data_IF_317622096520
#
_entry.id   IF_317622096520
#
_cell.length_a   1.000
_cell.length_b   1.000
_cell.length_c   1.000
_cell.angle_alpha   90.00
_cell.angle_beta   90.00
_cell.angle_gamma   90.00
#
_symmetry.space_group_name_H-M   'P 1'
#
loop_
_entity.id
_entity.type
_entity.pdbx_description
1 polymer ?
#
# COMPACT_ATOMS: atom_id res chain seq x y z
N UNK A 1 0.17 -10.89 -4.05
CA UNK A 1 -0.32 -10.38 -5.26
C UNK A 1 -0.30 -11.40 -6.76
N UNK A 2 -1.19 -11.40 -7.18
CA UNK A 2 -1.35 -11.99 -8.95
C UNK A 2 -0.90 -11.28 -9.71
N UNK A 3 0.00 -11.43 -10.73
CA UNK A 3 0.20 -10.33 -11.58
C UNK A 3 0.27 -11.59 -12.93
N UNK A 4 0.39 -10.88 -14.15
CA UNK A 4 0.95 -11.80 -15.43
C UNK A 4 1.62 -12.37 -15.12
N UNK A 5 1.50 -13.60 -15.48
CA UNK A 5 2.66 -14.69 -15.52
C UNK A 5 2.65 -15.50 -13.96
N UNK A 6 2.24 -15.39 -13.22
CA UNK A 6 2.36 -15.36 -11.79
C UNK A 6 1.68 -17.10 -11.66
N UNK A 7 2.61 -17.79 -11.82
CA UNK A 7 2.39 -19.42 -11.09
C UNK A 7 1.69 -19.74 -9.97
N UNK A 8 0.29 -20.04 -9.74
CA UNK A 8 -0.18 -20.97 -8.82
C UNK A 8 -0.85 -22.25 -8.40
N UNK A 9 -0.89 -22.93 -7.62
CA UNK A 9 -1.66 -23.98 -7.22
C UNK A 9 -2.93 -24.23 -7.68
N UNK A 10 -3.42 -25.09 -8.11
CA UNK A 10 -4.66 -25.43 -8.22
C UNK A 10 -5.10 -26.50 -7.08
N UNK A 11 -6.06 -26.21 -6.73
CA UNK A 11 -6.45 -26.78 -4.99
C UNK A 11 -7.90 -27.73 -5.39
N UNK A 12 -8.14 -27.98 -6.85
CA UNK A 12 -9.58 -28.59 -6.61
C UNK A 12 -9.43 -30.08 -7.49
N UNK A 13 -10.15 -30.75 -7.70
CA UNK A 13 -9.84 -31.91 -8.36
C UNK A 13 -10.07 -32.43 -10.12
N UNK A 14 -9.83 -30.87 -10.39
CA UNK A 14 -9.98 -30.72 -12.04
C UNK A 14 -8.89 -31.33 -13.15
N UNK A 15 -8.29 -31.69 -11.52
CA UNK A 15 -6.94 -32.91 -12.50
C UNK A 15 -5.43 -31.36 -13.16
N UNK A 16 -6.06 -30.55 -13.14
CA UNK A 16 -4.60 -29.46 -13.16
C UNK A 16 -4.30 -29.44 -11.91
N UNK A 17 -2.53 -29.35 -11.91
CA UNK A 17 -1.91 -29.20 -10.31
C UNK A 17 -1.31 -27.53 -10.59
N UNK A 18 -0.94 -26.92 -11.61
CA UNK A 18 0.37 -25.99 -12.19
C UNK A 18 -0.45 -24.71 -12.87
N UNK A 19 -1.05 -24.23 -12.84
CA UNK A 19 -1.52 -22.74 -14.03
C UNK A 19 -0.67 -21.48 -13.33
N UNK A 20 -0.58 -20.76 -15.01
CA UNK A 20 -0.12 -19.61 -15.26
C UNK A 20 -1.16 -18.54 -15.74
N UNK A 21 -1.20 -17.57 -14.25
CA UNK A 21 -2.06 -16.09 -14.65
C UNK A 21 -1.44 -15.59 -16.20
N UNK A 22 -2.66 -15.45 -17.18
CA UNK A 22 -2.12 -15.13 -18.33
C UNK A 22 -3.00 -13.12 -18.39
N UNK A 23 -4.19 -13.47 -17.49
CA UNK A 23 -4.92 -12.49 -17.35
C UNK A 23 -5.61 -11.92 -16.61
N UNK A 24 -5.61 -10.93 -15.58
CA UNK A 24 -6.87 -10.30 -14.55
C UNK A 24 -8.20 -10.12 -14.64
N UNK A 25 -9.18 -10.60 -14.89
CA UNK A 25 -10.52 -10.15 -15.38
C UNK A 25 -11.21 -9.02 -14.85
N UNK A 26 -11.83 -8.17 -15.34
CA UNK A 26 -11.84 -6.69 -15.08
C UNK A 26 -11.24 -5.73 -14.12
N UNK A 27 -10.30 -5.68 -14.62
CA UNK A 27 -8.74 -5.01 -14.07
C UNK A 27 -7.89 -4.39 -15.36
N UNK A 28 -7.65 -3.19 -15.44
CA UNK A 28 -6.19 -2.95 -16.24
C UNK A 28 -4.71 -3.86 -16.62
N UNK A 29 -4.60 -4.09 -17.39
CA UNK A 29 -3.51 -5.09 -17.78
C UNK A 29 -2.36 -4.85 -16.20
N UNK A 30 -2.18 -3.52 -15.96
CA UNK A 30 -0.89 -3.60 -15.15
C UNK A 30 -1.75 -3.68 -14.00
N UNK A 31 -2.82 -4.17 -13.74
CA UNK A 31 -3.21 -4.37 -11.91
C UNK A 31 -2.77 -5.73 -11.77
N UNK A 32 -3.15 -5.98 -10.49
CA UNK A 32 -2.66 -7.35 -9.70
C UNK A 32 -4.32 -7.96 -9.30
N UNK A 33 -4.31 -9.15 -9.38
CA UNK A 33 -5.47 -10.46 -8.44
C UNK A 33 -5.42 -9.89 -7.14
N UNK A 34 -6.21 -9.93 -6.35
CA UNK A 34 -6.15 -10.10 -4.76
C UNK A 34 -7.16 -11.55 -4.71
N UNK A 35 -7.28 -11.93 -3.17
CA UNK A 35 -8.41 -13.18 -3.19
C UNK A 35 -9.53 -12.54 -3.59
N UNK A 36 -10.02 -14.00 -4.71
CA UNK A 36 -11.77 -13.71 -4.69
C UNK A 36 -11.69 -13.11 -6.16
N UNK A 37 -10.41 -12.26 -6.69
CA UNK A 37 -10.72 -12.13 -8.02
C UNK A 37 -10.85 -13.11 -9.21
N UNK A 38 -11.40 -13.19 -10.43
CA UNK A 38 -10.98 -13.63 -11.43
C UNK A 38 -9.98 -13.93 -12.43
N UNK A 39 -9.58 -14.70 -13.08
CA UNK A 39 -8.20 -14.44 -13.78
C UNK A 39 -8.25 -15.65 -14.45
N UNK A 40 -7.71 -15.70 -16.04
CA UNK A 40 -7.61 -16.31 -16.73
C UNK A 40 -6.01 -16.98 -17.06
N UNK A 41 -6.05 -18.11 -16.82
CA UNK A 41 -4.71 -18.91 -17.08
C UNK A 41 -5.04 -20.07 -17.48
N UNK A 42 -3.61 -20.99 -18.07
CA UNK A 42 -2.70 -21.51 -18.63
C UNK A 42 -2.71 -23.06 -18.15
N UNK A 43 -3.12 -23.91 -18.42
CA UNK A 43 -2.77 -25.09 -17.57
C UNK A 43 -1.40 -25.45 -17.93
N UNK A 44 -0.17 -25.27 -16.73
CA UNK A 44 0.85 -25.46 -17.16
C UNK A 44 1.63 -27.23 -16.82
N UNK A 45 1.00 -27.31 -16.04
CA UNK A 45 0.91 -29.46 -15.45
C UNK A 45 -0.46 -29.53 -15.26
N UNK A 46 -0.62 -30.78 -14.87
CA UNK A 46 -1.63 -31.89 -15.32
C UNK A 46 -1.60 -33.20 -15.13
N UNK A 47 -2.40 -33.24 -14.43
CA UNK A 47 -2.41 -35.16 -13.97
C UNK A 47 -2.68 -36.15 -15.52
N UNK A 48 -2.05 -36.94 -15.84
CA UNK A 48 -2.27 -37.89 -16.94
C UNK A 48 -3.63 -38.41 -16.64
N UNK A 49 -4.63 -38.01 -18.09
CA UNK A 49 -5.68 -38.47 -18.43
C UNK A 49 -5.53 -40.46 -18.51
N UNK A 50 -5.77 -40.85 -17.48
CA UNK A 50 -5.85 -42.65 -17.85
C UNK A 50 -7.16 -42.75 -18.63
N UNK A 51 -6.88 -43.56 -19.32
CA UNK A 51 -7.66 -43.85 -20.39
C UNK A 51 -9.11 -44.92 -20.14
N UNK A 52 -9.29 -45.09 -18.64
CA UNK A 52 -9.96 -45.90 -17.83
C UNK A 52 -10.85 -45.04 -17.26
N UNK A 53 -11.10 -43.18 -17.29
CA UNK A 53 -12.06 -43.11 -16.60
C UNK A 53 -13.21 -42.16 -17.45
N UNK A 54 -14.43 -43.10 -17.28
CA UNK A 54 -15.51 -42.68 -17.95
C UNK A 54 -16.85 -42.33 -17.52
N UNK A 55 -17.61 -41.40 -17.99
CA UNK A 55 -18.57 -40.70 -17.36
C UNK A 55 -18.54 -38.67 -17.03
N UNK A 56 -18.93 -38.38 -16.27
CA UNK A 56 -18.98 -36.86 -16.17
C UNK A 56 -17.38 -36.35 -15.10
N UNK A 57 -17.05 -37.12 -14.46
CA UNK A 57 -15.66 -37.25 -14.31
C UNK A 57 -14.63 -37.03 -15.43
N UNK A 58 -14.74 -37.40 -16.63
CA UNK A 58 -14.08 -37.60 -18.00
C UNK A 58 -14.07 -36.07 -18.26
N UNK A 59 -15.05 -35.43 -18.40
CA UNK A 59 -15.50 -34.02 -19.16
C UNK A 59 -14.94 -33.25 -18.73
N UNK A 60 -14.89 -32.89 -17.29
CA UNK A 60 -14.55 -31.87 -16.38
C UNK A 60 -13.04 -31.62 -16.06
N UNK A 61 -11.83 -32.95 -16.79
CA UNK A 61 -10.79 -32.65 -16.29
C UNK A 61 -9.71 -32.07 -17.64
N UNK A 62 -9.16 -31.09 -17.16
CA UNK A 62 -8.52 -30.05 -17.99
C UNK A 62 -7.09 -30.96 -18.65
N UNK A 63 -6.41 -30.49 -19.42
CA UNK A 63 -5.12 -30.87 -19.55
C UNK A 63 -4.51 -29.92 -20.09
N UNK A 64 -2.83 -30.33 -20.16
CA UNK A 64 -1.68 -29.35 -20.24
C UNK A 64 -2.20 -28.39 -21.15
N UNK A 65 -1.61 -27.12 -21.36
CA UNK A 65 -2.24 -26.33 -22.64
C UNK A 65 -3.54 -25.35 -22.46
N UNK A 66 -4.52 -26.21 -21.71
CA UNK A 66 -5.80 -25.85 -21.88
C UNK A 66 -6.19 -24.08 -20.92
N UNK A 67 -6.81 -23.13 -22.03
CA UNK A 67 -7.05 -22.20 -21.07
C UNK A 67 -8.20 -22.18 -20.36
N UNK A 68 -7.95 -22.01 -19.24
CA UNK A 68 -9.50 -21.93 -18.50
C UNK A 68 -9.47 -20.79 -17.52
N UNK A 69 -10.79 -20.74 -17.08
CA UNK A 69 -11.00 -19.36 -15.71
C UNK A 69 -10.81 -19.86 -14.78
N UNK A 70 -10.06 -19.27 -13.55
CA UNK A 70 -9.76 -19.32 -12.29
C UNK A 70 -10.06 -18.10 -11.25
N UNK A 71 -10.02 -19.11 -9.69
CA UNK A 71 -10.70 -18.38 -8.80
C UNK A 71 -9.58 -17.75 -7.88
N UNK A 72 -8.60 -16.79 -7.54
CA UNK A 72 -7.75 -16.72 -6.62
C UNK A 72 -8.34 -17.25 -5.25
N UNK A 73 -7.93 -18.66 -4.83
CA UNK A 73 -8.79 -18.53 -3.07
C UNK A 73 -7.46 -18.27 -2.00
N UNK A 74 -6.28 -18.23 -2.20
CA UNK A 74 -5.44 -18.08 -1.72
C UNK A 74 -3.86 -16.67 -1.78
N UNK A 75 -3.25 -16.27 -1.59
CA UNK A 75 -2.44 -15.24 -1.94
C UNK A 75 -1.20 -15.50 -0.47
N UNK A 76 0.07 -15.48 -0.83
CA UNK A 76 1.35 -15.44 -0.58
C UNK A 76 1.47 -13.64 0.17
N UNK A 77 0.48 -12.71 -0.65
CA UNK A 77 0.65 -11.39 0.00
C UNK A 77 -0.50 -11.24 1.30
N UNK A 78 -0.24 -10.17 2.38
CA UNK A 78 -1.02 -10.04 3.29
C UNK A 78 -2.12 -9.88 3.05
N UNK A 79 -2.94 -9.92 3.43
CA UNK A 79 -4.92 -9.61 3.42
C UNK A 79 -4.99 -8.55 5.00
N UNK A 80 -5.32 -7.35 4.89
CA UNK A 80 -5.84 -6.84 5.95
C UNK A 80 -6.99 -6.89 5.96
N UNK A 81 -7.58 -7.05 7.31
CA UNK A 81 -9.12 -7.40 7.35
C UNK A 81 -9.62 -5.79 8.47
N UNK A 82 -10.92 -5.59 7.85
CA UNK A 82 -11.47 -4.46 8.88
C UNK A 82 -11.58 -4.85 10.09
N UNK A 83 -11.11 -5.81 10.70
CA UNK A 83 -10.60 -5.78 12.34
C UNK A 83 -9.51 -5.58 12.56
N UNK A 84 -8.47 -5.28 11.75
CA UNK A 84 -7.15 -5.05 11.83
C UNK A 84 -6.29 -6.12 11.14
N UNK A 85 -6.64 -7.17 11.61
CA UNK A 85 -5.63 -8.59 11.06
C UNK A 85 -5.45 -9.02 10.26
N UNK A 86 -4.27 -9.88 10.10
CA UNK A 86 -3.82 -9.66 8.71
C UNK A 86 -3.50 -11.28 8.94
N UNK A 87 -3.69 -11.75 7.25
CA UNK A 87 -4.26 -13.27 6.99
C UNK A 87 -2.87 -12.93 5.95
N UNK A 88 -1.92 -14.18 5.82
CA UNK A 88 -1.39 -14.42 4.65
C UNK A 88 -1.48 -16.10 4.91
N UNK A 89 -1.04 -16.70 3.48
CA UNK A 89 -0.81 -17.72 3.05
C UNK A 89 0.52 -18.45 2.84
N UNK A 90 1.01 -19.14 2.68
CA UNK A 90 2.53 -19.79 2.52
C UNK A 90 2.62 -19.43 1.20
N UNK A 91 1.72 -19.96 0.12
CA UNK A 91 1.65 -20.22 -1.36
C UNK A 91 0.26 -19.28 -2.22
N UNK A 92 0.03 -19.23 -3.76
CA UNK A 92 -0.64 -18.66 -4.07
C UNK A 92 -1.44 -19.61 -4.82
N UNK A 93 -2.62 -19.49 -4.83
CA UNK A 93 -3.58 -20.91 -5.35
C UNK A 93 -4.84 -20.33 -5.72
N UNK A 94 -5.46 -21.34 -6.40
CA UNK A 94 -6.71 -21.09 -7.44
C UNK A 94 -7.71 -22.27 -6.94
N UNK A 95 -8.90 -21.88 -7.89
CA UNK A 95 -10.00 -23.13 -7.80
C UNK A 95 -10.01 -23.03 -9.42
N UNK A 96 -10.46 -23.50 -10.43
CA UNK A 96 -10.96 -23.27 -11.61
C UNK A 96 -12.43 -23.65 -11.91
N UNK A 97 -12.85 -23.04 -12.31
CA UNK A 97 -14.36 -22.39 -12.64
C UNK A 97 -14.83 -21.98 -13.82
N UNK A 98 -16.52 -22.26 -14.27
CA UNK A 98 -16.69 -22.71 -15.94
C UNK A 98 -16.99 -21.26 -15.81
N UNK A 99 -18.11 -20.84 -17.23
CA UNK A 99 -18.45 -19.74 -17.56
C UNK A 99 -19.07 -18.93 -16.46
N UNK A 100 -19.96 -19.55 -16.19
CA UNK A 100 -21.36 -19.60 -15.03
C UNK A 100 -20.52 -18.85 -13.44
N UNK A 101 -19.00 -19.38 -13.18
CA UNK A 101 -18.58 -18.90 -12.22
C UNK A 101 -18.88 -19.77 -11.12
N UNK A 102 -18.93 -21.35 -11.42
CA UNK A 102 -19.01 -22.10 -10.36
C UNK A 102 -17.53 -23.02 -10.65
N UNK A 103 -17.38 -23.78 -9.70
CA UNK A 103 -15.96 -24.91 -9.70
C UNK A 103 -15.97 -25.91 -10.34
N UNK A 104 -15.24 -25.72 -11.77
CA UNK A 104 -15.03 -27.23 -12.09
C UNK A 104 -15.15 -28.28 -11.63
N UNK A 105 -14.36 -28.46 -10.69
CA UNK A 105 -13.97 -29.53 -9.73
C UNK A 105 -14.99 -29.60 -8.41
N UNK A 106 -15.10 -30.98 -8.73
CA UNK A 106 -16.63 -31.29 -7.23
C UNK A 106 -16.24 -31.61 -6.16
N UNK A 107 -14.57 -30.98 -5.73
CA UNK A 107 -13.89 -31.07 -4.38
C UNK A 107 -12.66 -29.99 -4.51
N UNK A 108 -12.34 -28.98 -3.10
CA UNK A 108 -11.38 -28.63 -2.64
C UNK A 108 -10.28 -29.12 -1.48
N UNK A 109 -9.01 -29.84 -2.30
CA UNK A 109 -7.95 -29.92 -1.41
C UNK A 109 -7.64 -29.58 -0.25
N UNK A 110 -7.96 -28.05 -0.15
CA UNK A 110 -7.12 -27.66 0.94
C UNK A 110 -7.86 -26.13 1.81
N UNK A 111 -7.64 -25.58 2.72
CA UNK A 111 -7.87 -24.57 3.15
C UNK A 111 -7.82 -23.65 2.29
N UNK A 112 -9.49 -22.65 2.71
CA UNK A 112 -9.56 -21.62 1.58
C UNK A 112 -10.00 -19.78 2.85
N UNK A 113 -9.60 -18.78 2.01
CA UNK A 113 -9.40 -17.55 2.82
C UNK A 113 -11.51 -17.38 2.66
N UNK A 114 -11.79 -16.62 3.97
CA UNK A 114 -12.46 -16.18 4.24
C UNK A 114 -13.47 -14.96 3.24
N UNK A 115 -12.50 -14.66 2.96
CA UNK A 115 -12.58 -13.28 1.91
C UNK A 115 -13.76 -14.10 0.55
N UNK A 116 -13.94 -15.31 -0.03
CA UNK A 116 -14.26 -15.81 -1.05
C UNK A 116 -16.32 -15.63 -0.68
N UNK A 117 -16.34 -15.72 1.02
CA UNK A 117 -18.10 -15.11 0.74
C UNK A 117 -18.74 -14.10 0.39
N UNK A 118 -17.68 -12.64 0.46
CA UNK A 118 -18.15 -11.51 0.41
C UNK A 118 -17.97 -11.52 -1.31
N UNK A 119 -17.72 -12.15 -2.21
CA UNK A 119 -17.89 -12.31 -3.71
C UNK A 119 -18.68 -13.65 -3.95
N UNK A 120 -19.73 -13.77 -2.93
CA UNK A 120 -20.37 -14.69 -3.42
C UNK A 120 -19.88 -16.06 -4.40
N UNK A 121 -18.89 -16.44 -3.65
CA UNK A 121 -18.10 -17.89 -4.03
C UNK A 121 -18.60 -18.96 -3.08
N UNK A 122 -19.82 -18.67 -2.80
CA UNK A 122 -20.26 -20.03 -1.58
C UNK A 122 -20.05 -21.52 -2.15
N UNK A 123 -20.40 -21.77 -3.34
CA UNK A 123 -20.31 -23.02 -4.06
C UNK A 123 -18.78 -23.75 -3.32
N UNK A 124 -17.38 -23.00 -3.52
CA UNK A 124 -16.38 -23.15 -3.42
C UNK A 124 -15.66 -23.12 -2.26
N UNK A 125 -16.51 -22.23 -0.77
CA UNK A 125 -15.97 -22.50 0.58
C UNK A 125 -16.98 -23.31 0.95
N UNK A 126 -18.52 -24.04 0.49
CA UNK A 126 -18.52 -25.05 1.27
C UNK A 126 -17.85 -26.29 0.54
N UNK A 127 -17.62 -26.40 -0.59
CA UNK A 127 -16.53 -27.36 -0.65
C UNK A 127 -15.52 -27.91 0.01
N UNK A 128 -14.74 -26.83 0.20
CA UNK A 128 -13.25 -26.77 1.25
C UNK A 128 -13.27 -27.15 2.23
N UNK A 129 -12.32 -27.95 2.84
CA UNK A 129 -12.01 -28.75 3.96
C UNK A 129 -12.08 -27.77 5.73
N UNK A 130 -11.70 -26.61 5.67
CA UNK A 130 -11.65 -25.26 5.98
C UNK A 130 -11.35 -24.34 5.67
N UNK A 131 -12.46 -23.41 6.74
CA UNK A 131 -12.06 -21.64 6.18
C UNK A 131 -11.27 -21.08 7.24
N UNK A 132 -10.37 -20.16 6.84
CA UNK A 132 -9.59 -19.52 7.64
C UNK A 132 -10.39 -18.30 7.87
N UNK A 133 -11.18 -18.37 9.48
CA UNK A 133 -11.77 -17.82 10.63
C UNK A 133 -10.77 -16.86 11.40
N UNK A 134 -11.49 -16.58 12.30
CA UNK A 134 -10.77 -16.14 13.47
C UNK A 134 -9.61 -16.82 13.77
N UNK A 135 -8.87 -16.58 14.08
CA UNK A 135 -8.03 -17.13 15.84
C UNK A 135 -8.29 -16.68 16.85
N UNK A 136 -9.17 -17.42 17.47
CA UNK A 136 -9.27 -16.95 18.63
C UNK A 136 -8.00 -16.88 19.50
N UNK A 137 -7.52 -15.83 19.14
CA UNK A 137 -6.52 -15.61 20.37
C UNK A 137 -6.56 -14.36 20.96
N UNK A 138 -7.52 -14.49 21.90
CA UNK A 138 -7.94 -13.96 23.10
C UNK A 138 -7.17 -14.94 24.24
N UNK A 139 -6.16 -14.31 24.27
CA UNK A 139 -5.33 -14.90 25.79
C UNK A 139 -4.22 -16.42 25.62
N UNK A 140 -3.25 -15.95 24.53
CA UNK A 140 -2.38 -17.07 24.82
C UNK A 140 -1.14 -16.15 24.73
N UNK A 141 -0.61 -16.45 25.99
CA UNK A 141 0.73 -15.87 26.41
C UNK A 141 1.89 -16.06 25.26
N UNK A 142 2.62 -15.41 24.54
CA UNK A 142 3.53 -15.82 23.75
C UNK A 142 4.72 -15.72 24.54
N UNK A 143 5.38 -16.40 25.58
CA UNK A 143 6.50 -16.35 25.82
C UNK A 143 6.92 -17.88 25.95
N UNK A 144 6.39 -18.89 25.42
CA UNK A 144 7.05 -19.95 25.51
C UNK A 144 6.99 -20.90 24.09
N UNK A 145 7.91 -21.81 23.53
CA UNK A 145 7.44 -22.43 22.21
C UNK A 145 8.01 -21.47 20.82
N UNK A 146 9.50 -21.13 21.02
CA UNK A 146 10.25 -21.16 19.77
C UNK A 146 11.40 -21.74 19.92
N UNK A 147 12.17 -22.50 20.29
CA UNK A 147 13.39 -23.29 19.76
C UNK A 147 13.50 -22.47 18.04
N UNK A 148 14.42 -21.59 18.00
CA UNK A 148 14.71 -21.03 16.75
C UNK A 148 15.39 -21.68 15.55
N UNK A 149 15.21 -22.86 15.00
CA UNK A 149 16.16 -23.26 14.08
C UNK A 149 16.31 -22.33 12.94
N UNK A 150 17.76 -21.68 12.97
CA UNK A 150 18.07 -20.44 11.96
C UNK A 150 17.88 -20.94 10.38
N UNK A 151 17.15 -21.00 10.33
CA UNK A 151 16.91 -20.46 8.49
C UNK A 151 17.58 -19.50 7.73
N UNK A 152 19.50 -20.45 7.65
CA UNK A 152 19.82 -19.45 6.76
C UNK A 152 19.16 -18.75 5.35
N UNK A 153 19.00 -17.44 5.78
CA UNK A 153 18.14 -16.83 4.82
C UNK A 153 19.13 -16.68 3.64
N UNK A 154 18.71 -16.88 2.40
CA UNK A 154 19.58 -16.97 1.55
C UNK A 154 19.90 -15.55 1.26
N UNK A 155 21.31 -15.42 0.94
CA UNK A 155 22.21 -13.71 1.12
C UNK A 155 20.96 -13.20 -0.51
N UNK A 156 19.91 -12.12 -0.04
CA UNK A 156 19.35 -11.24 -0.93
C UNK A 156 20.68 -10.67 -1.59
N UNK A 157 20.82 -11.43 -3.06
CA UNK A 157 22.06 -10.64 -3.64
C UNK A 157 21.42 -9.36 -4.29
N UNK A 158 22.80 -8.45 -3.55
CA UNK A 158 22.14 -7.41 -3.85
C UNK A 158 22.87 -6.93 -5.21
N UNK A 159 21.98 -6.31 -6.07
CA UNK A 159 21.83 -6.25 -7.74
C UNK A 159 23.34 -5.48 -7.59
N UNK A 160 23.91 -5.35 -8.54
CA UNK A 160 25.08 -4.61 -8.60
C UNK A 160 24.67 -3.03 -8.83
N UNK A 161 25.34 -1.94 -8.65
CA UNK A 161 24.78 -0.69 -8.76
C UNK A 161 24.45 -0.16 -10.31
N UNK A 162 25.77 -1.04 -11.15
CA UNK A 162 25.64 -0.40 -12.24
C UNK A 162 24.41 -1.41 -13.39
N UNK A 163 23.80 -2.43 -12.81
CA UNK A 163 22.66 -2.85 -13.15
C UNK A 163 21.35 -2.24 -12.39
N UNK A 164 21.45 -1.77 -11.66
CA UNK A 164 20.40 -0.98 -11.00
C UNK A 164 19.22 -0.34 -12.20
N UNK A 165 17.92 -0.49 -12.36
CA UNK A 165 17.11 0.56 -13.64
C UNK A 165 17.59 2.28 -13.38
N UNK A 166 17.43 2.89 -14.35
CA UNK A 166 17.81 4.10 -14.20
C UNK A 166 16.95 4.92 -12.93
N UNK A 167 15.68 4.41 -13.00
CA UNK A 167 15.09 5.42 -11.49
C UNK A 167 15.27 4.60 -10.43
N UNK A 168 16.37 4.45 -10.29
CA UNK A 168 16.40 3.77 -8.56
C UNK A 168 18.12 4.16 -8.64
N UNK A 169 18.62 4.60 -9.26
CA UNK A 169 19.89 5.28 -9.58
C UNK A 169 20.08 6.61 -8.62
N UNK A 170 21.01 6.69 -7.40
CA UNK A 170 20.68 7.56 -6.57
C UNK A 170 19.88 7.34 -5.15
N UNK A 171 19.00 6.34 -5.33
CA UNK A 171 17.96 6.08 -4.30
C UNK A 171 18.73 5.17 -3.00
N UNK A 172 18.75 5.23 -1.63
CA UNK A 172 19.19 4.90 -1.12
C UNK A 172 18.55 3.15 -1.04
N UNK A 173 19.66 2.34 -1.06
CA UNK A 173 19.20 0.89 -1.06
C UNK A 173 18.39 0.57 0.22
N UNK A 174 18.89 1.05 1.05
CA UNK A 174 18.22 0.64 2.54
C UNK A 174 16.81 1.09 2.93
N UNK A 175 15.97 0.66 3.37
CA UNK A 175 15.09 0.75 4.59
C UNK A 175 15.08 1.80 5.60
N UNK A 176 15.91 1.67 6.23
CA UNK A 176 16.92 2.91 7.27
C UNK A 176 17.08 3.99 6.62
N UNK A 177 17.70 3.91 5.26
CA UNK A 177 18.33 4.95 4.53
C UNK A 177 17.12 6.13 3.76
N UNK A 178 16.19 5.42 3.62
CA UNK A 178 15.25 5.71 2.82
C UNK A 178 14.06 6.57 4.11
N UNK A 179 13.94 6.46 5.26
CA UNK A 179 13.87 6.71 6.71
C UNK A 179 14.65 8.16 6.82
N UNK A 180 16.13 7.34 7.43
CA UNK A 180 16.28 9.12 7.73
C UNK A 180 16.29 9.98 6.01
N UNK A 181 16.24 9.82 5.21
CA UNK A 181 16.29 10.85 4.00
C UNK A 181 15.33 11.54 4.28
N UNK A 182 13.55 10.83 4.52
CA UNK A 182 12.49 11.02 4.76
C UNK A 182 12.05 12.12 5.87
N UNK A 183 13.17 11.58 6.95
CA UNK A 183 13.32 12.22 8.60
C UNK A 183 13.55 13.88 7.84
N UNK A 184 15.20 14.03 7.58
CA UNK A 184 15.72 15.45 7.41
C UNK A 184 15.13 16.02 6.42
N UNK A 185 13.93 15.60 5.50
CA UNK A 185 13.26 16.42 4.83
C UNK A 185 12.11 17.04 5.14
N UNK A 186 11.69 15.95 6.54
CA UNK A 186 10.81 16.92 7.04
C UNK A 186 11.31 18.10 8.25
N UNK A 187 12.94 17.30 9.04
CA UNK A 187 13.64 18.27 9.71
C UNK A 187 13.99 19.46 9.25
N UNK A 188 14.12 19.69 7.87
CA UNK A 188 14.29 21.04 7.14
C UNK A 188 14.02 20.78 5.75
N UNK A 189 12.65 21.05 5.22
CA UNK A 189 12.74 21.15 3.85
C UNK A 189 12.72 22.54 3.27
N UNK A 190 13.75 22.48 2.51
CA UNK A 190 14.05 23.84 1.73
C UNK A 190 14.47 24.89 2.59
N UNK A 191 14.89 24.75 3.38
CA UNK A 191 15.53 25.88 4.71
C UNK A 191 13.52 26.82 5.30
N UNK A 192 12.68 25.67 5.46
CA UNK A 192 11.31 26.17 5.82
C UNK A 192 11.33 25.58 7.28
N UNK A 193 12.29 25.79 8.03
CA UNK A 193 12.51 25.51 9.41
C UNK A 193 12.46 26.89 10.35
N UNK A 194 10.98 27.21 11.01
CA UNK A 194 10.61 28.76 11.37
C UNK A 194 10.07 27.87 13.05
N UNK A 195 10.07 28.83 13.66
CA UNK A 195 9.31 28.69 15.03
C UNK A 195 8.09 30.20 15.14
N UNK A 196 6.94 29.57 15.57
CA UNK A 196 5.58 30.77 15.63
C UNK A 196 5.38 30.94 16.98
N UNK A 197 5.79 31.98 17.77
CA UNK A 197 5.55 32.04 18.84
C UNK A 197 4.39 32.84 19.17
N UNK A 198 3.65 33.88 18.11
CA UNK A 198 2.98 34.76 18.20
C UNK A 198 1.10 33.85 17.33
N UNK A 199 1.21 32.63 16.80
CA UNK A 199 0.36 31.88 16.11
C UNK A 199 -0.09 31.09 17.00
N UNK A 200 -1.62 31.05 16.78
CA UNK A 200 -2.41 30.11 17.69
C UNK A 200 -2.94 28.93 16.74
N UNK A 201 -3.19 29.10 16.06
CA UNK A 201 -3.50 28.18 14.51
C UNK A 201 -3.74 28.79 13.48
N UNK A 202 -2.77 27.63 12.84
CA UNK A 202 -3.11 27.75 11.01
C UNK A 202 -4.44 26.53 10.35
N UNK A 203 -5.01 27.58 9.29
CA UNK A 203 -6.17 26.61 8.88
C UNK A 203 -5.92 27.20 7.59
N UNK A 204 -5.74 25.89 6.56
CA UNK A 204 -4.96 25.26 5.36
C UNK A 204 -6.46 25.32 4.44
N UNK A 205 -7.04 25.84 3.54
CA UNK A 205 -8.19 25.50 2.75
C UNK A 205 -8.25 25.71 1.20
N UNK A 206 -7.80 24.07 0.59
CA UNK A 206 -7.64 24.46 -0.81
C UNK A 206 -8.42 23.17 -0.98
N UNK A 207 -8.67 22.92 -2.57
CA UNK A 207 -8.97 21.80 -3.22
C UNK A 207 -8.59 20.57 -3.25
N UNK A 208 -9.03 19.30 -2.98
CA UNK A 208 -8.08 17.93 -3.27
C UNK A 208 -7.74 17.86 -4.40
N UNK A 209 -8.59 18.29 -6.01
CA UNK A 209 -8.00 17.82 -6.66
C UNK A 209 -7.54 19.25 -7.77
N UNK A 210 -6.58 18.81 -8.53
CA UNK A 210 -6.30 20.13 -9.19
C UNK A 210 -6.19 19.44 -10.76
N UNK A 211 -7.60 19.80 -11.55
CA UNK A 211 -7.45 19.18 -13.14
C UNK A 211 -6.38 20.36 -13.81
N UNK A 212 -5.94 21.83 -13.54
CA UNK A 212 -5.32 22.62 -13.99
C UNK A 212 -5.17 23.58 -13.83
N UNK A 213 -4.72 23.23 -12.07
CA UNK A 213 -4.17 24.74 -11.02
C UNK A 213 -2.63 24.29 -10.74
N UNK A 214 -2.35 25.66 -10.19
CA UNK A 214 -1.12 25.56 -9.59
C UNK A 214 -0.70 24.56 -8.25
N UNK A 215 0.22 24.01 -7.63
CA UNK A 215 0.24 23.03 -7.13
C UNK A 215 0.49 23.44 -5.44
N UNK A 216 1.06 25.12 -5.93
CA UNK A 216 1.43 25.63 -4.69
C UNK A 216 0.60 25.28 -2.83
N UNK A 217 0.07 25.65 -2.70
CA UNK A 217 -0.96 25.02 -1.52
C UNK A 217 -0.84 23.65 -1.05
N UNK A 218 -0.79 22.58 -2.17
CA UNK A 218 -0.43 21.44 -1.61
C UNK A 218 0.53 21.28 -1.24
N UNK A 219 1.75 21.67 -2.46
CA UNK A 219 3.30 21.54 -1.96
C UNK A 219 3.19 21.73 -0.40
N UNK A 220 3.07 22.79 0.10
CA UNK A 220 2.78 24.21 0.83
C UNK A 220 2.59 22.76 2.06
N UNK A 221 1.17 22.37 2.00
CA UNK A 221 0.72 21.44 2.80
C UNK A 221 1.40 20.00 2.64
N UNK A 222 1.79 19.50 1.46
CA UNK A 222 1.93 18.15 2.08
C UNK A 222 4.20 18.24 2.50
N UNK A 223 4.69 19.45 2.05
CA UNK A 223 6.44 19.58 2.67
C UNK A 223 6.36 20.56 4.15
N UNK A 224 6.07 21.36 3.78
CA UNK A 224 6.99 23.08 4.32
C UNK A 224 5.45 22.72 5.69
N UNK A 225 3.99 22.87 5.75
CA UNK A 225 3.29 22.30 7.08
C UNK A 225 3.78 21.08 7.88
N UNK A 226 4.66 20.54 7.11
CA UNK A 226 5.25 18.81 8.11
C UNK A 226 6.38 19.54 8.82
N UNK A 227 7.14 20.44 8.06
CA UNK A 227 8.43 21.11 8.55
C UNK A 227 8.17 22.02 9.91
N UNK A 228 6.80 22.98 9.64
CA UNK A 228 6.50 23.32 10.80
C UNK A 228 5.73 22.57 11.77
N UNK A 229 5.17 21.85 11.39
CA UNK A 229 4.81 20.79 13.03
C UNK A 229 5.75 20.07 13.82
N UNK A 230 6.74 20.36 12.93
CA UNK A 230 8.06 19.47 13.03
C UNK A 230 8.80 20.37 14.32
N UNK A 231 8.80 21.41 13.98
CA UNK A 231 9.34 22.42 15.02
C UNK A 231 8.36 23.31 16.14
N UNK A 232 6.92 23.09 15.55
CA UNK A 232 6.05 23.54 16.29
C UNK A 232 5.01 22.58 17.03
N UNK A 233 4.97 21.54 17.60
CA UNK A 233 4.54 20.24 18.00
C UNK A 233 2.93 21.28 18.93
N UNK A 234 3.08 21.97 19.21
CA UNK A 234 1.71 22.91 20.02
C UNK A 234 1.19 23.69 19.37
N UNK A 235 1.38 24.24 17.60
CA UNK A 235 0.87 24.52 17.05
C UNK A 235 -0.36 23.79 16.70
N UNK A 236 -1.98 24.89 16.77
CA UNK A 236 -2.87 23.95 15.98
C UNK A 236 -2.78 23.90 14.61
N UNK A 237 -2.90 23.12 13.68
CA UNK A 237 -2.81 22.68 12.26
C UNK A 237 -3.99 22.25 11.72
N UNK A 238 -5.33 22.68 11.12
CA UNK A 238 -6.27 22.67 10.65
C UNK A 238 -6.09 22.67 8.75
N UNK A 239 -6.32 21.40 8.05
CA UNK A 239 -6.00 21.06 6.98
C UNK A 239 -7.74 20.94 6.54
N UNK A 240 -8.40 21.54 5.44
CA UNK A 240 -9.34 21.22 5.01
C UNK A 240 -9.45 21.35 3.56
N UNK A 241 -9.45 19.91 2.75
CA UNK A 241 -9.32 19.97 1.40
C UNK A 241 -10.65 19.85 0.39
N UNK A 242 -11.35 20.56 0.27
CA UNK A 242 -12.26 20.57 -0.56
C UNK A 242 -12.57 19.47 -1.81
N UNK A 243 -13.45 19.17 -1.63
CA UNK A 243 -13.63 17.72 -2.47
C UNK A 243 -14.94 18.55 -4.01
N UNK A 244 -14.23 18.81 -4.83
CA UNK A 244 -15.10 19.82 -5.66
C UNK A 244 -15.96 18.91 -6.79
N UNK A 245 -16.67 18.54 -7.63
CA UNK A 245 -16.94 17.63 -8.70
C UNK A 245 -17.12 17.90 -9.87
N UNK A 246 -17.60 19.80 -10.09
CA UNK A 246 -17.71 20.50 -11.38
C UNK A 246 -16.60 21.28 -11.25
N UNK A 247 -16.57 21.76 -12.76
CA UNK A 247 -15.49 22.71 -13.05
C UNK A 247 -15.45 23.80 -12.42
N UNK A 248 -16.69 24.32 -11.99
CA UNK A 248 -17.31 25.52 -11.85
C UNK A 248 -17.04 25.85 -10.27
N UNK A 249 -17.59 24.52 -9.49
CA UNK A 249 -17.33 24.17 -8.22
C UNK A 249 -15.80 24.41 -7.91
N UNK A 250 -14.51 23.82 -9.16
CA UNK A 250 -13.52 23.86 -8.89
C UNK A 250 -12.94 25.36 -9.27
N UNK A 251 -13.37 26.38 -9.31
CA UNK A 251 -12.98 27.96 -9.72
C UNK A 251 -13.76 28.23 -8.67
N UNK A 252 -14.47 28.10 -8.07
CA UNK A 252 -15.20 29.02 -6.94
C UNK A 252 -14.29 28.52 -5.57
N UNK A 253 -14.16 27.52 -5.42
CA UNK A 253 -13.37 26.87 -4.33
C UNK A 253 -12.11 27.75 -3.70
N UNK A 254 -12.23 28.20 -2.44
CA UNK A 254 -11.25 29.23 -1.87
C UNK A 254 -9.80 28.35 -1.98
N UNK A 255 -8.75 29.00 -2.16
CA UNK A 255 -7.13 28.35 -1.57
C UNK A 255 -6.19 29.44 -1.16
N UNK A 256 -6.90 29.48 0.80
CA UNK A 256 -6.32 30.56 1.71
C UNK A 256 -5.84 29.55 2.73
N UNK A 257 -4.53 30.33 3.21
CA UNK A 257 -4.45 30.18 4.84
C UNK A 257 -4.18 31.24 5.50
N UNK A 258 -5.46 30.67 6.52
CA UNK A 258 -5.92 31.58 7.84
C UNK A 258 -4.80 31.49 8.87
N UNK A 259 -4.22 32.51 9.25
CA UNK A 259 -3.47 32.65 10.87
C UNK A 259 -4.28 33.31 11.75
N UNK A 260 -3.94 32.49 12.70
CA UNK A 260 -5.23 32.63 14.00
C UNK A 260 -3.91 33.04 14.87
N UNK A 261 -3.85 34.29 15.19
CA UNK A 261 -2.57 35.04 16.08
C UNK A 261 -3.41 34.48 17.58
N UNK A 262 -2.60 34.72 18.31
CA UNK A 262 -3.05 34.43 20.03
C UNK A 262 -4.21 35.34 20.63
N UNK A 263 -3.79 36.70 19.81
CA UNK A 263 -4.68 38.21 19.68
C UNK A 263 -5.99 38.03 19.94
N UNK A 264 -6.15 36.91 19.01
CA UNK A 264 -7.34 36.31 18.15
C UNK A 264 -7.96 37.25 17.20
N UNK A 265 -6.58 37.87 16.05
CA UNK A 265 -6.77 38.57 15.34
C UNK A 265 -6.38 37.36 13.73
N UNK A 266 -6.90 37.72 13.19
CA UNK A 266 -7.04 36.47 11.81
C UNK A 266 -6.93 37.20 10.97
N UNK A 267 -5.69 36.68 10.01
CA UNK A 267 -5.03 37.00 8.85
C UNK A 267 -5.21 36.47 7.84
N UNK A 268 -5.13 36.74 6.33
CA UNK A 268 -5.47 35.57 5.35
C UNK A 268 -4.52 36.01 4.22
N UNK A 269 -3.67 34.76 3.60
CA UNK A 269 -3.02 34.69 3.04
C UNK A 269 -3.54 33.99 1.66
N UNK A 270 -3.68 34.78 0.41
CA UNK A 270 -3.96 33.96 -0.92
C UNK A 270 -3.35 33.11 -1.48
N UNK A 271 -3.55 31.83 -1.03
CA UNK A 271 -2.54 31.08 -2.01
C UNK A 271 -2.68 30.55 -3.17
N UNK A 272 -3.87 31.26 -3.98
CA UNK A 272 -3.84 31.03 -5.71
C UNK A 272 -2.79 31.61 -6.58
N UNK A 273 -2.67 30.61 -7.38
CA UNK A 273 -1.51 31.05 -8.20
C UNK A 273 0.05 31.02 -7.73
N UNK A 274 0.01 31.13 -6.37
CA UNK A 274 1.62 30.72 -5.31
C UNK A 274 2.10 29.20 -5.30
N UNK A 275 4.43 29.69 -5.33
CA UNK A 275 4.49 28.47 -5.44
C UNK A 275 4.39 28.56 -3.57
N UNK A 276 4.57 27.69 -3.10
CA UNK A 276 5.39 27.20 -1.79
C UNK A 276 6.01 27.80 -0.72
N UNK A 277 6.98 28.34 -1.51
CA UNK A 277 7.92 29.29 -1.38
C UNK A 277 7.41 30.24 -0.72
N UNK A 278 6.21 31.23 -1.69
CA UNK A 278 5.77 32.52 -1.79
C UNK A 278 4.99 31.84 -0.55
N UNK A 279 4.31 31.38 -0.60
CA UNK A 279 3.59 31.36 0.31
C UNK A 279 4.17 31.01 1.79
N UNK A 280 5.09 30.36 2.06
CA UNK A 280 6.10 30.23 3.34
C UNK A 280 7.07 31.91 3.61
N UNK A 281 7.06 32.45 2.62
CA UNK A 281 7.99 34.16 2.52
C UNK A 281 6.51 34.83 3.35
N UNK A 282 5.50 34.46 2.67
CA UNK A 282 4.93 35.54 3.60
C UNK A 282 3.91 35.04 4.34
N UNK A 283 3.83 34.04 4.90
CA UNK A 283 3.44 33.50 6.37
C UNK A 283 4.65 34.08 7.14
N UNK A 284 5.96 33.68 7.12
CA UNK A 284 7.32 34.51 7.78
C UNK A 284 7.01 36.01 7.65
N UNK A 285 6.61 36.71 6.97
CA UNK A 285 6.52 37.90 6.63
C UNK A 285 5.67 38.42 7.66
N UNK A 286 4.30 37.90 8.05
CA UNK A 286 2.86 38.31 8.89
C UNK A 286 3.46 37.61 9.86
N UNK A 287 4.14 37.00 10.37
CA UNK A 287 4.02 36.62 11.64
C UNK A 287 5.62 36.89 12.41
N UNK A 288 6.36 37.35 12.04
CA UNK A 288 7.80 37.63 12.56
C UNK A 288 8.33 36.20 12.91
N UNK A 289 8.29 35.21 12.50
CA UNK A 289 8.44 33.83 12.94
C UNK A 289 9.99 34.08 12.86
N UNK A 290 10.59 32.91 13.97
CA UNK A 290 11.84 32.84 14.01
C UNK A 290 12.85 31.77 13.55
N UNK A 291 13.62 31.85 12.48
CA UNK A 291 14.42 30.88 11.95
C UNK A 291 14.93 29.94 12.82
N UNK A 292 14.64 28.90 12.93
CA UNK A 292 15.70 27.73 13.81
C UNK A 292 17.40 27.77 13.06
N UNK A 293 17.71 27.65 14.59
CA UNK A 293 19.34 27.60 14.09
C UNK A 293 19.62 26.74 13.27
N UNK A 294 20.61 26.18 12.54
CA UNK A 294 20.70 25.11 11.79
C UNK A 294 22.01 24.22 13.05
N UNK A 295 22.32 24.65 13.52
CA UNK A 295 22.74 23.62 14.42
C UNK A 295 21.59 23.37 15.28
N UNK A 296 20.40 23.49 15.40
CA UNK A 296 19.24 23.06 16.50
C UNK A 296 18.67 22.19 15.50
N UNK A 297 18.83 22.27 13.96
CA UNK A 297 18.01 21.34 13.30
C UNK A 297 19.18 19.94 13.27
N UNK A 298 18.05 18.86 13.85
CA UNK A 298 18.37 17.33 13.56
C UNK A 298 18.89 16.97 12.48
N UNK A 299 19.76 16.35 12.35
CA UNK A 299 20.41 15.44 10.58
C UNK A 299 20.16 14.03 11.58
N UNK A 300 19.29 12.97 10.87
CA UNK A 300 19.62 11.96 10.72
C UNK A 300 20.31 11.37 9.65
N UNK A 301 21.63 9.91 10.43
CA UNK A 301 22.34 10.05 9.85
C UNK A 301 23.13 8.22 10.08
N UNK A 302 23.40 7.18 9.61
CA UNK A 302 23.79 5.78 10.13
C UNK A 302 24.71 5.98 11.15
N UNK A 303 25.61 7.02 10.90
CA UNK A 303 26.45 6.80 11.94
C UNK A 303 25.51 6.84 13.42
N UNK A 304 25.03 8.38 13.50
CA UNK A 304 23.95 8.43 14.83
C UNK A 304 23.04 7.01 15.15
N UNK A 305 22.63 6.53 14.37
CA UNK A 305 21.99 5.10 14.20
C UNK A 305 22.77 3.88 14.73
N UNK A 306 23.87 4.07 14.17
CA UNK A 306 24.63 2.33 14.72
C UNK A 306 25.12 2.75 16.54
N UNK A 307 25.88 4.16 16.65
CA UNK A 307 26.37 4.77 17.91
C UNK A 307 24.99 4.37 19.33
N UNK A 308 23.78 4.94 18.92
CA UNK A 308 22.40 4.77 19.63
C UNK A 308 22.41 3.02 19.92
N UNK A 309 22.41 2.35 18.62
CA UNK A 309 22.38 0.59 18.77
C UNK A 309 23.30 0.23 19.61
N UNK A 310 24.38 0.99 19.98
CA UNK A 310 25.73 0.18 20.92
C UNK A 310 26.40 -0.97 19.47
N UNK A 311 26.10 -0.72 18.59
CA UNK A 311 26.86 -1.77 17.73
C UNK A 311 28.00 -0.78 17.00
N UNK A 312 29.13 -0.92 17.81
CA UNK A 312 30.62 -0.05 17.06
C UNK A 312 31.24 -1.68 16.51
#
# INVERSE_FOLDING_TARGET
MIYLKTMLKVIDNSGAELVECIKVLRKNPKNFAKVGDKIVVVVQDAKPLSSQITGAAATNRVKRGDICRAVVVRTKAPIQRPDGSVVKFDDNACVLINQKNEPIGTRVSSVVAKELRKKSFNKIVSLAPRVLKESAISSLNVLDAYSVQSFNSMPYQKLAENLRPLFLKGLPKSRVLKQFAHLNLIANYENSAYKFNNVAKLELIFKKMNAYGHMGARKFWENNLKTVCFHNPQLAIEVQRVDCATKEEQMKCPSLLKVHFNDGQIKTIDCKSKQHQDIMKELVDLTNAEKVPEDQIPVFSYEVYEDRMGRK
#
